data_IF_512119575308
#
_entry.id   IF_512119575308
#
_cell.length_a   1.000
_cell.length_b   1.000
_cell.length_c   1.000
_cell.angle_alpha   90.00
_cell.angle_beta   90.00
_cell.angle_gamma   90.00
#
_symmetry.space_group_name_H-M   'P 1'
#
loop_
_entity.id
_entity.type
_entity.pdbx_description
1 polymer ?
#
# COMPACT_ATOMS: atom_id res chain seq x y z
N UNK A 1 -18.64 3.93 -12.40
CA UNK A 1 -17.18 3.17 -11.26
C UNK A 1 -15.84 3.55 -11.09
N UNK A 2 -15.34 4.27 -12.29
CA UNK A 2 -13.70 4.21 -11.95
C UNK A 2 -13.20 5.27 -11.36
N UNK A 3 -14.30 6.09 -10.85
CA UNK A 3 -13.90 6.93 -9.95
C UNK A 3 -13.63 7.02 -8.16
N UNK A 4 -14.97 6.15 -8.43
CA UNK A 4 -15.25 5.89 -6.92
C UNK A 4 -14.07 5.09 -5.91
N UNK A 5 -14.18 5.19 -4.96
CA UNK A 5 -12.83 4.79 -3.96
C UNK A 5 -14.05 4.19 -2.90
N UNK A 6 -14.36 2.96 -2.96
CA UNK A 6 -15.03 2.09 -1.96
C UNK A 6 -14.20 2.40 -0.59
N UNK A 7 -14.94 2.16 0.50
CA UNK A 7 -14.33 2.18 1.81
C UNK A 7 -14.71 0.71 2.04
N UNK A 8 -13.83 0.22 2.99
CA UNK A 8 -14.18 -1.46 3.57
C UNK A 8 -14.26 -1.16 4.78
N UNK A 9 -15.50 -1.42 5.21
CA UNK A 9 -15.67 -1.50 6.90
C UNK A 9 -15.54 -2.76 7.34
N UNK A 10 -14.25 -3.16 8.35
CA UNK A 10 -13.80 -4.47 8.70
C UNK A 10 -14.47 -4.37 10.02
N UNK A 11 -14.64 -5.68 10.47
CA UNK A 11 -14.81 -6.01 11.83
C UNK A 11 -13.43 -5.74 12.79
N UNK A 12 -14.42 -5.03 13.86
CA UNK A 12 -13.21 -4.72 15.28
C UNK A 12 -12.09 -5.92 15.36
N UNK A 13 -12.86 -7.16 15.54
CA UNK A 13 -11.92 -8.13 15.39
C UNK A 13 -10.53 -8.41 14.69
N UNK A 14 -11.14 -8.27 13.34
CA UNK A 14 -10.17 -8.27 12.32
C UNK A 14 -9.26 -6.96 12.24
N UNK A 15 -9.80 -5.87 12.77
CA UNK A 15 -8.75 -4.60 13.05
C UNK A 15 -7.81 -4.76 13.70
N UNK A 16 -8.44 -5.44 15.13
CA UNK A 16 -7.01 -5.51 16.08
C UNK A 16 -6.76 -6.58 16.05
N UNK A 17 -6.49 -7.36 14.97
CA UNK A 17 -6.00 -8.63 14.58
C UNK A 17 -4.65 -7.86 13.19
N UNK A 18 -5.60 -7.36 12.34
CA UNK A 18 -4.90 -6.95 11.89
C UNK A 18 -3.66 -5.36 11.66
N UNK A 19 -3.70 -5.04 12.90
CA UNK A 19 -2.61 -3.87 13.88
C UNK A 19 -1.65 -4.06 14.45
N UNK A 20 -1.99 -5.10 14.99
CA UNK A 20 -1.01 -6.49 15.54
C UNK A 20 0.05 -6.49 14.87
N UNK A 21 -0.54 -7.52 13.50
CA UNK A 21 0.57 -7.94 12.28
C UNK A 21 1.06 -6.90 11.41
N UNK A 22 0.30 -5.82 11.75
CA UNK A 22 0.70 -4.50 11.22
C UNK A 22 1.53 -3.49 11.90
N UNK A 23 1.77 -3.71 13.01
CA UNK A 23 2.72 -2.99 14.09
C UNK A 23 4.26 -3.93 14.14
N UNK A 24 4.00 -5.30 13.80
CA UNK A 24 5.39 -6.28 13.82
C UNK A 24 6.06 -6.24 12.37
N UNK A 25 5.36 -6.10 11.81
CA UNK A 25 5.61 -5.68 10.34
C UNK A 25 6.41 -4.47 10.43
N UNK A 26 6.10 -3.23 10.80
CA UNK A 26 6.77 -1.88 11.39
C UNK A 26 7.92 -1.96 11.33
N UNK A 27 8.36 -2.58 12.48
CA UNK A 27 9.74 -2.76 13.37
C UNK A 27 11.14 -3.08 12.38
N UNK A 28 10.41 -3.93 11.35
CA UNK A 28 11.56 -4.67 10.67
C UNK A 28 11.36 -3.67 9.23
N UNK A 29 10.48 -3.39 9.11
CA UNK A 29 10.33 -2.18 7.14
C UNK A 29 11.38 -1.33 7.43
N UNK A 30 12.09 -0.71 8.57
CA UNK A 30 13.19 0.71 8.78
C UNK A 30 13.69 0.10 7.69
N UNK A 31 14.56 -0.90 8.04
CA UNK A 31 15.92 -1.81 7.14
C UNK A 31 15.60 -2.01 6.03
N UNK A 32 14.27 -1.95 5.30
CA UNK A 32 14.14 -2.90 4.18
C UNK A 32 13.43 -1.39 3.19
N UNK A 33 13.32 -0.36 3.63
CA UNK A 33 12.52 0.56 3.09
C UNK A 33 13.29 2.09 2.84
N UNK A 34 13.57 2.47 1.79
CA UNK A 34 15.01 4.08 1.62
C UNK A 34 14.53 5.01 2.39
N UNK A 35 15.15 6.17 2.20
CA UNK A 35 15.19 7.64 2.84
C UNK A 35 14.18 8.43 1.57
N UNK A 36 13.77 7.52 0.87
CA UNK A 36 13.22 8.06 -0.22
C UNK A 36 11.75 7.69 -0.58
N UNK A 37 11.33 6.71 0.30
CA UNK A 37 10.03 6.20 0.68
C UNK A 37 9.51 7.26 1.74
N UNK A 38 8.71 8.12 1.75
CA UNK A 38 8.15 9.43 2.78
C UNK A 38 6.92 9.56 3.22
N UNK A 39 6.36 8.88 2.52
CA UNK A 39 4.53 8.56 2.95
C UNK A 39 4.46 7.15 3.69
N UNK A 40 3.23 7.38 4.37
CA UNK A 40 3.40 5.79 5.23
C UNK A 40 4.43 5.56 6.47
N UNK A 41 5.21 6.16 6.41
CA UNK A 41 6.68 5.94 7.66
C UNK A 41 6.61 6.79 8.60
N UNK A 42 6.54 6.36 9.72
CA UNK A 42 6.25 6.91 11.07
C UNK A 42 7.47 8.28 11.48
N UNK A 43 7.50 9.08 11.48
CA UNK A 43 8.66 10.12 12.09
C UNK A 43 9.13 10.62 10.59
N UNK A 44 9.10 10.68 9.21
CA UNK A 44 8.73 11.30 8.16
C UNK A 44 7.44 11.67 7.68
N UNK A 45 7.99 12.93 7.16
CA UNK A 45 7.18 13.98 6.89
C UNK A 45 6.42 14.41 5.38
N UNK A 46 5.25 14.35 4.68
CA UNK A 46 5.21 14.56 3.18
C UNK A 46 6.22 16.14 2.94
N UNK A 47 6.37 16.98 3.77
CA UNK A 47 7.68 18.19 3.39
C UNK A 47 8.96 17.31 2.51
N UNK A 48 9.59 16.32 3.41
CA UNK A 48 10.67 15.48 3.28
C UNK A 48 10.43 15.24 1.74
N UNK A 49 9.35 14.35 1.02
CA UNK A 49 9.46 14.50 -0.31
C UNK A 49 9.28 15.52 -1.18
N UNK A 50 8.83 16.50 -0.76
CA UNK A 50 8.50 17.72 -1.81
C UNK A 50 10.14 18.11 -1.52
N UNK A 51 10.95 18.09 -0.45
CA UNK A 51 12.94 18.36 -0.58
C UNK A 51 13.46 17.70 -1.73
N UNK A 52 13.10 16.66 -1.38
CA UNK A 52 13.65 15.67 -2.06
C UNK A 52 13.71 16.07 -3.90
N UNK A 53 12.42 15.98 -4.23
CA UNK A 53 12.24 16.69 -5.78
C UNK A 53 12.27 17.81 -5.99
N UNK A 54 12.40 18.23 -5.45
CA UNK A 54 12.47 20.12 -5.59
C UNK A 54 14.08 19.99 -5.99
N UNK A 55 14.96 19.19 -5.50
CA UNK A 55 16.34 18.93 -5.49
C UNK A 55 16.96 18.28 -6.72
N UNK A 56 16.53 17.29 -6.78
CA UNK A 56 16.10 16.54 -8.10
C UNK A 56 15.92 17.30 -9.41
N UNK A 57 14.84 18.45 -9.14
CA UNK A 57 14.54 18.45 -10.34
C UNK A 57 15.21 19.90 -10.19
N UNK A 58 16.19 20.11 -10.02
CA UNK A 58 17.06 21.51 -9.68
C UNK A 58 17.34 21.91 -10.84
N UNK A 59 17.36 22.87 -11.21
CA UNK A 59 17.73 23.56 -12.87
C UNK A 59 17.42 23.32 -14.38
N UNK A 60 16.28 21.82 -13.77
CA UNK A 60 15.28 21.98 -14.56
C UNK A 60 14.50 22.88 -15.81
N UNK A 61 14.82 23.98 -15.03
CA UNK A 61 14.29 25.54 -16.05
C UNK A 61 15.28 25.70 -16.69
N UNK A 62 16.31 25.48 -16.58
CA UNK A 62 17.45 26.07 -17.28
C UNK A 62 17.52 25.73 -18.61
N UNK A 63 17.79 26.54 -19.21
CA UNK A 63 17.71 25.97 -21.47
C UNK A 63 18.85 25.36 -21.65
N UNK A 64 20.10 25.80 -21.02
CA UNK A 64 21.16 24.94 -21.28
C UNK A 64 21.69 24.07 -20.24
N UNK A 65 22.23 22.95 -20.67
CA UNK A 65 23.09 21.84 -20.02
C UNK A 65 22.85 20.48 -20.71
N UNK A 66 22.77 19.26 -20.18
CA UNK A 66 22.79 17.93 -20.12
C UNK A 66 20.99 17.43 -20.21
N UNK A 67 20.35 17.01 -21.56
CA UNK A 67 19.03 16.47 -21.29
C UNK A 67 18.63 16.07 -20.48
N UNK A 68 17.50 16.64 -19.74
CA UNK A 68 16.84 16.17 -18.58
C UNK A 68 15.48 15.62 -18.90
N UNK A 69 15.17 14.62 -17.89
CA UNK A 69 13.52 14.23 -17.91
C UNK A 69 13.03 13.64 -16.72
N UNK A 70 11.49 13.73 -16.50
CA UNK A 70 11.12 13.58 -15.11
C UNK A 70 9.73 12.57 -15.15
N UNK A 71 10.17 11.55 -14.93
CA UNK A 71 8.70 10.61 -14.88
C UNK A 71 7.60 10.58 -13.46
N UNK A 72 6.78 10.74 -14.03
CA UNK A 72 5.25 10.33 -12.72
C UNK A 72 5.01 9.31 -12.65
N UNK A 73 4.62 8.40 -12.20
CA UNK A 73 4.31 6.78 -12.51
C UNK A 73 3.53 7.15 -11.13
N UNK A 74 2.20 6.80 -11.54
CA UNK A 74 0.84 6.60 -10.79
C UNK A 74 -0.06 5.46 -10.88
N UNK A 75 -0.37 4.95 -10.36
CA UNK A 75 -0.70 3.23 -9.73
C UNK A 75 -2.43 3.42 -9.63
N UNK A 76 -2.87 2.77 -10.26
CA UNK A 76 -4.33 3.30 -10.65
C UNK A 76 -4.86 1.97 -9.68
N UNK A 77 -5.60 2.99 -9.01
CA UNK A 77 -6.21 1.84 -7.65
C UNK A 77 -5.69 0.68 -7.00
N UNK A 78 -3.95 1.14 -6.51
CA UNK A 78 -3.57 0.69 -6.03
C UNK A 78 -3.54 -0.13 -4.85
N UNK A 79 -4.18 -0.18 -3.84
CA UNK A 79 -5.15 -0.76 -3.04
C UNK A 79 -6.12 -2.41 -3.36
N UNK A 80 -6.70 -1.78 -4.58
CA UNK A 80 -7.80 -2.65 -5.16
C UNK A 80 -7.04 -3.65 -6.14
N UNK A 81 -5.66 -3.24 -6.92
CA UNK A 81 -5.30 -4.39 -8.06
C UNK A 81 -3.97 -5.30 -7.77
N UNK A 82 -3.38 -4.85 -6.43
CA UNK A 82 -2.40 -5.30 -5.90
C UNK A 82 -2.21 -7.36 -6.02
N UNK A 83 -1.33 -8.10 -7.02
CA UNK A 83 -1.90 -9.60 -6.37
C UNK A 83 -0.95 -9.86 -5.57
N UNK A 84 -2.08 -11.14 -4.97
CA UNK A 84 -1.40 -11.47 -4.08
C UNK A 84 -0.65 -12.22 -3.79
N UNK A 85 -0.03 -13.05 -5.04
CA UNK A 85 0.93 -13.98 -5.29
C UNK A 85 2.47 -13.31 -5.36
N UNK A 86 2.46 -11.70 -5.71
CA UNK A 86 3.25 -10.91 -5.52
C UNK A 86 3.36 -10.61 -3.94
N UNK A 87 2.73 -10.14 -3.72
CA UNK A 87 2.72 -10.11 -2.04
C UNK A 87 3.46 -11.16 -1.39
N UNK A 88 3.05 -12.41 -1.36
CA UNK A 88 3.97 -13.53 -1.21
C UNK A 88 5.41 -13.88 -1.33
N UNK A 89 5.85 -13.64 -2.72
CA UNK A 89 6.69 -13.66 -3.23
C UNK A 89 7.83 -12.61 -2.42
N UNK A 90 7.07 -11.24 -2.35
CA UNK A 90 7.70 -9.87 -1.20
C UNK A 90 8.27 -10.50 -0.16
N UNK A 91 6.93 -11.01 0.35
CA UNK A 91 7.76 -11.28 1.87
C UNK A 91 8.05 -12.45 2.02
N UNK A 92 8.32 -13.51 1.24
CA UNK A 92 9.51 -14.61 1.40
C UNK A 92 11.06 -14.21 1.00
N UNK A 93 11.11 -13.82 -0.26
CA UNK A 93 12.01 -12.67 -0.44
C UNK A 93 12.67 -12.06 0.74
N UNK A 94 11.77 -11.26 1.60
CA UNK A 94 12.37 -10.58 2.48
C UNK A 94 12.50 -11.29 3.79
N UNK A 95 12.33 -12.15 3.56
CA UNK A 95 12.70 -13.84 4.72
C UNK A 95 11.97 -13.83 6.09
N UNK A 96 10.39 -13.56 5.85
CA UNK A 96 9.72 -13.07 6.74
C UNK A 96 9.76 -14.80 7.37
N UNK A 97 9.07 -14.95 8.62
CA UNK A 97 8.37 -16.59 8.80
C UNK A 97 7.10 -16.85 7.82
N UNK A 98 7.49 -18.11 7.58
CA UNK A 98 6.34 -18.89 6.82
C UNK A 98 4.96 -18.84 7.63
N UNK A 99 5.35 -18.68 9.51
CA UNK A 99 3.82 -18.69 10.00
C UNK A 99 3.28 -17.75 9.89
N UNK A 100 3.94 -16.53 9.83
CA UNK A 100 3.67 -14.80 9.75
C UNK A 100 3.09 -14.75 8.71
N UNK A 101 4.11 -15.22 7.52
CA UNK A 101 2.81 -15.00 5.90
C UNK A 101 2.06 -15.89 5.91
N UNK A 102 1.41 -16.80 6.84
CA UNK A 102 0.17 -17.98 6.39
C UNK A 102 -0.69 -17.05 7.48
N UNK A 103 -0.06 -16.06 8.51
CA UNK A 103 -1.10 -15.23 9.03
C UNK A 103 -2.17 -13.92 8.13
N UNK A 104 -0.82 -13.42 7.30
CA UNK A 104 -1.07 -12.24 6.64
C UNK A 104 -2.03 -13.00 5.22
N UNK A 105 -1.67 -14.63 4.94
CA UNK A 105 -2.71 -14.82 3.86
C UNK A 105 -4.13 -14.89 4.05
N UNK A 106 -4.38 -14.94 5.51
CA UNK A 106 -5.44 -15.26 5.70
C UNK A 106 -6.29 -14.38 6.28
N UNK A 107 -5.93 -13.25 6.73
CA UNK A 107 -6.54 -11.99 6.82
C UNK A 107 -6.77 -11.39 5.13
N UNK A 108 -6.03 -11.52 4.35
CA UNK A 108 -6.50 -10.90 2.78
C UNK A 108 -6.91 -11.56 2.30
N UNK A 109 -6.90 -13.02 2.24
CA UNK A 109 -7.78 -13.76 1.23
C UNK A 109 -9.23 -14.38 1.34
N UNK A 110 -9.22 -14.13 2.79
CA UNK A 110 -10.81 -15.24 3.38
C UNK A 110 -11.80 -13.94 3.01
N UNK A 111 -11.74 -12.88 2.71
CA UNK A 111 -12.54 -11.71 2.39
C UNK A 111 -13.87 -11.70 1.62
N UNK A 112 -15.01 -11.81 2.22
CA UNK A 112 -16.09 -11.40 1.90
C UNK A 112 -16.88 -9.85 1.78
N UNK A 113 -17.30 -9.59 0.86
CA UNK A 113 -17.96 -7.80 0.61
C UNK A 113 -19.66 -8.42 0.51
N UNK A 114 -19.81 -7.09 0.78
CA UNK A 114 -21.15 -6.78 0.45
C UNK A 114 -21.42 -5.27 -0.11
N UNK A 115 -21.90 -4.50 -0.93
CA UNK A 115 -21.85 -3.14 -0.79
C UNK A 115 -23.23 -2.39 -0.30
N UNK A 116 -23.08 -1.43 0.40
CA UNK A 116 -23.91 -0.44 0.87
C UNK A 116 -24.26 0.60 0.05
N UNK A 117 -25.40 0.75 -0.56
CA UNK A 117 -25.81 1.51 -1.29
C UNK A 117 -27.40 2.21 -0.83
N UNK A 118 -27.67 3.18 -0.72
CA UNK A 118 -28.67 3.72 0.37
C UNK A 118 -28.92 3.15 0.93
N UNK A 119 -28.35 2.94 2.13
CA UNK A 119 -28.61 2.14 3.60
C UNK A 119 -28.81 0.83 3.38
N UNK A 120 -28.96 0.31 2.21
CA UNK A 120 -29.36 -1.30 2.06
C UNK A 120 -28.24 -1.79 1.70
N UNK A 121 -27.84 -3.31 2.01
CA UNK A 121 -26.73 -4.32 1.63
C UNK A 121 -27.00 -4.94 0.39
N UNK A 122 -26.22 -4.86 -0.66
CA UNK A 122 -26.11 -5.31 -2.24
C UNK A 122 -25.13 -6.09 -2.22
N UNK A 123 -25.50 -7.88 -3.04
CA UNK A 123 -24.19 -8.60 -3.48
C UNK A 123 -23.69 -9.03 -2.21
N UNK A 124 -23.09 -10.23 -2.16
CA UNK A 124 -22.21 -11.33 -1.57
C UNK A 124 -21.25 -11.93 -2.56
N UNK A 125 -19.84 -11.14 -2.10
CA UNK A 125 -18.82 -11.35 -3.01
C UNK A 125 -17.74 -11.88 -2.20
N UNK A 126 -16.77 -12.93 -2.52
CA UNK A 126 -15.10 -13.16 -2.41
C UNK A 126 -14.38 -12.31 -3.06
N UNK A 127 -13.45 -11.68 -1.78
CA UNK A 127 -12.39 -10.99 -2.75
C UNK A 127 -11.46 -11.94 -3.73
N UNK A 128 -10.85 -11.32 -4.44
CA UNK A 128 -9.51 -12.70 -5.40
C UNK A 128 -8.68 -11.58 -5.42
N UNK A 129 -8.12 -10.09 -4.93
CA UNK A 129 -7.25 -9.36 -5.26
C UNK A 129 -7.14 -8.04 -4.20
N UNK A 130 -6.22 -7.70 -4.24
CA UNK A 130 -6.14 -6.27 -3.09
C UNK A 130 -5.99 -6.39 -2.18
N UNK A 131 -6.33 -5.39 -1.11
CA UNK A 131 -6.11 -5.08 0.23
C UNK A 131 -7.13 -4.47 1.03
N UNK A 132 -7.49 -4.77 2.19
CA UNK A 132 -8.61 -3.86 3.08
C UNK A 132 -8.01 -2.90 3.44
#
# INVERSE_FOLDING_TARGET
MKDFRPIACCNTIYKCISTILANRLKQTLQGVIGLQQTAYVPGRSIADGIFIMQEMVCGYHKKTGKPRCALKVDITKAYDTIHWDFLWKVMEALSYPTSFINWIKVCVSTAWFSVVMNGSLHGFFKSRRGLR
#
